data_IF_178856129918
#
_entry.id   IF_178856129918
#
_cell.length_a   1.000
_cell.length_b   1.000
_cell.length_c   1.000
_cell.angle_alpha   90.00
_cell.angle_beta   90.00
_cell.angle_gamma   90.00
#
_symmetry.space_group_name_H-M   'P 1'
#
loop_
_entity.id
_entity.type
_entity.pdbx_description
1 polymer ?
#
# COMPACT_ATOMS: atom_id res chain seq x y z
N UNK A 1 -2.22 -17.74 -2.52
CA UNK A 1 -0.81 -16.73 -1.99
C UNK A 1 -1.32 -16.50 -0.22
N UNK A 2 -0.27 -15.93 -0.08
CA UNK A 2 -0.50 -15.36 1.46
C UNK A 2 -1.67 -14.59 1.56
N UNK A 3 -2.32 -13.44 1.00
CA UNK A 3 -3.69 -13.10 0.88
C UNK A 3 -4.53 -13.65 0.28
N UNK A 4 -4.68 -14.75 0.35
CA UNK A 4 -6.00 -15.32 -0.16
C UNK A 4 -5.48 -16.65 0.70
N UNK A 5 -4.83 -16.90 1.69
CA UNK A 5 -4.84 -17.68 2.81
C UNK A 5 -5.65 -17.06 3.87
N UNK A 6 -4.87 -15.94 3.97
CA UNK A 6 -5.55 -15.05 5.37
C UNK A 6 -7.08 -15.03 4.68
N UNK A 7 -7.48 -14.69 3.67
CA UNK A 7 -9.38 -14.62 3.21
C UNK A 7 -9.89 -15.70 3.58
N UNK A 8 -9.20 -17.15 3.36
CA UNK A 8 -9.81 -18.25 3.12
C UNK A 8 -10.09 -18.45 5.05
N UNK A 9 -9.20 -18.23 5.70
CA UNK A 9 -8.86 -17.88 7.20
C UNK A 9 -10.50 -17.09 7.54
N UNK A 10 -9.85 -15.95 7.63
CA UNK A 10 -10.80 -14.88 7.85
C UNK A 10 -12.64 -15.24 7.83
N UNK A 11 -12.92 -15.78 6.39
CA UNK A 11 -14.27 -16.38 5.79
C UNK A 11 -14.25 -17.78 6.39
N UNK A 12 -13.90 -18.42 7.08
CA UNK A 12 -13.84 -19.70 8.02
C UNK A 12 -14.24 -19.19 9.16
N UNK A 13 -13.86 -18.58 9.79
CA UNK A 13 -14.15 -17.36 11.07
C UNK A 13 -15.27 -16.89 10.79
N UNK A 14 -15.96 -16.97 10.10
CA UNK A 14 -17.48 -16.30 9.47
C UNK A 14 -17.15 -14.94 9.11
N UNK A 15 -16.11 -13.99 9.22
CA UNK A 15 -15.70 -12.93 8.05
C UNK A 15 -16.64 -13.12 6.95
N UNK A 16 -16.90 -11.77 6.23
CA UNK A 16 -17.02 -11.31 5.48
C UNK A 16 -16.48 -10.88 4.00
N UNK A 17 -15.86 -11.26 3.23
CA UNK A 17 -15.35 -10.06 2.34
C UNK A 17 -16.14 -9.56 0.95
N UNK A 18 -16.17 -8.50 0.88
CA UNK A 18 -17.23 -7.25 0.08
C UNK A 18 -16.11 -7.24 -1.11
N UNK A 19 -15.81 -8.12 -2.32
CA UNK A 19 -15.65 -7.53 -3.26
C UNK A 19 -16.08 -6.89 -4.26
N UNK A 20 -15.57 -6.12 -5.31
CA UNK A 20 -16.40 -5.07 -6.21
C UNK A 20 -17.05 -4.03 -5.22
N UNK A 21 -17.09 -3.94 -4.02
CA UNK A 21 -17.65 -2.74 -3.30
C UNK A 21 -16.42 -2.04 -2.54
N UNK A 22 -16.61 -0.29 -2.91
CA UNK A 22 -15.91 0.73 -2.63
C UNK A 22 -16.87 1.31 -1.58
N UNK A 23 -16.15 1.73 -0.25
CA UNK A 23 -16.26 3.23 0.81
C UNK A 23 -16.42 4.55 -0.02
N UNK A 24 -17.78 4.62 0.13
CA UNK A 24 -17.89 6.14 -0.75
C UNK A 24 -17.21 7.39 0.53
N UNK A 25 -17.94 7.37 1.24
CA UNK A 25 -17.98 8.34 3.15
C UNK A 25 -17.94 7.27 4.09
N UNK A 26 -17.43 8.38 5.18
CA UNK A 26 -17.53 7.76 6.05
C UNK A 26 -18.40 8.77 6.99
N UNK A 27 -19.28 8.58 8.24
CA UNK A 27 -20.14 9.42 8.87
C UNK A 27 -20.18 8.98 10.87
N UNK A 28 -19.75 9.51 11.50
CA UNK A 28 -20.53 9.53 12.60
C UNK A 28 -21.98 9.13 13.10
N UNK A 29 -22.68 8.31 13.01
CA UNK A 29 -24.14 8.09 13.09
C UNK A 29 -24.53 8.38 14.54
N UNK A 30 -25.66 8.06 14.66
CA UNK A 30 -26.28 8.13 16.29
C UNK A 30 -25.74 7.28 17.80
N UNK A 31 -25.54 6.15 17.02
CA UNK A 31 -25.04 4.72 17.12
C UNK A 31 -23.91 4.16 17.18
N UNK A 32 -22.65 4.38 16.36
CA UNK A 32 -21.57 4.41 16.13
C UNK A 32 -21.36 5.34 14.77
N UNK A 33 -20.59 4.27 13.38
CA UNK A 33 -19.95 4.84 12.35
C UNK A 33 -20.79 4.26 11.43
N UNK A 34 -21.06 4.89 10.33
CA UNK A 34 -21.85 4.97 9.30
C UNK A 34 -21.12 4.77 8.27
N UNK A 35 -20.55 3.70 7.22
CA UNK A 35 -20.04 3.60 6.63
C UNK A 35 -20.52 3.61 4.74
N UNK A 36 -20.74 4.53 4.04
CA UNK A 36 -21.22 4.23 2.85
C UNK A 36 -20.83 3.53 1.73
N UNK A 37 -21.49 2.23 1.04
CA UNK A 37 -19.98 1.36 0.36
C UNK A 37 -21.13 1.74 -0.91
N UNK A 38 -20.74 1.58 -2.13
CA UNK A 38 -21.08 1.11 -3.61
C UNK A 38 -20.53 -0.12 -3.92
N UNK A 39 -21.61 -1.28 -4.32
CA UNK A 39 -21.35 -2.12 -5.21
C UNK A 39 -21.04 -1.45 -6.81
N UNK A 40 -19.66 -1.76 -7.37
CA UNK A 40 -18.88 -1.49 -8.70
C UNK A 40 -19.81 -1.90 -10.05
N UNK A 41 -20.41 -3.18 -9.22
CA UNK A 41 -20.76 -3.76 -10.53
C UNK A 41 -22.60 -3.59 -10.60
N UNK A 42 -23.02 -3.45 -9.88
CA UNK A 42 -24.49 -3.06 -9.64
C UNK A 42 -24.74 -1.37 -9.41
N UNK A 43 -23.57 -1.00 -8.84
CA UNK A 43 -24.22 0.73 -8.97
C UNK A 43 -24.90 0.60 -7.53
N UNK A 44 -25.31 -0.66 -6.78
CA UNK A 44 -26.40 -0.21 -5.43
C UNK A 44 -25.14 0.39 -4.31
N UNK A 45 -25.83 1.30 -3.37
CA UNK A 45 -25.51 2.04 -2.40
C UNK A 45 -25.94 1.81 -1.12
N UNK A 46 -25.50 1.25 -0.18
CA UNK A 46 -25.61 0.97 1.49
C UNK A 46 -24.88 1.02 2.36
N UNK A 47 -25.27 0.86 3.50
CA UNK A 47 -24.64 1.76 4.60
C UNK A 47 -24.35 0.75 5.10
N UNK A 48 -23.36 0.40 6.05
CA UNK A 48 -22.44 -0.66 7.12
C UNK A 48 -22.52 0.33 8.03
N UNK A 49 -23.59 -0.32 8.99
CA UNK A 49 -23.32 0.52 10.69
C UNK A 49 -22.21 -0.40 11.61
N UNK A 50 -21.45 0.29 12.27
CA UNK A 50 -20.17 -0.58 12.79
C UNK A 50 -20.38 0.54 14.17
N UNK A 51 -19.71 -0.32 15.35
CA UNK A 51 -19.04 0.29 16.54
C UNK A 51 -17.56 0.28 16.31
N UNK A 52 -16.90 -0.01 15.66
CA UNK A 52 -15.04 0.30 15.26
C UNK A 52 -15.04 -0.21 13.96
N UNK A 53 -14.48 1.07 13.45
CA UNK A 53 -13.81 0.74 11.90
C UNK A 53 -12.40 0.24 11.97
N UNK A 54 -11.82 -0.12 11.13
CA UNK A 54 -10.34 -0.02 11.24
C UNK A 54 -10.34 0.87 9.49
N UNK A 55 -9.64 1.42 9.36
CA UNK A 55 -9.42 2.10 8.12
C UNK A 55 -7.57 1.90 7.84
N UNK A 56 -7.89 0.48 6.89
CA UNK A 56 -6.61 0.07 6.27
C UNK A 56 -6.63 0.39 4.51
N UNK A 57 -7.37 1.30 4.35
CA UNK A 57 -7.28 1.68 2.89
C UNK A 57 -6.12 2.20 2.16
N UNK A 58 -5.47 2.28 2.59
CA UNK A 58 -4.26 2.68 1.58
C UNK A 58 -3.92 4.09 1.20
N UNK A 59 -3.83 4.29 -0.16
CA UNK A 59 -3.81 5.24 -0.97
C UNK A 59 -5.31 6.32 -0.80
N UNK A 60 -6.68 5.69 0.06
CA UNK A 60 -7.18 6.79 0.50
C UNK A 60 -7.45 6.67 2.13
N UNK A 61 -6.32 6.11 2.68
CA UNK A 61 -6.68 6.53 4.26
C UNK A 61 -6.74 7.16 5.08
N UNK A 62 -5.63 8.33 4.38
CA UNK A 62 -5.71 9.50 4.99
C UNK A 62 -7.06 10.26 4.35
N UNK A 63 -7.69 10.40 3.17
CA UNK A 63 -9.39 10.86 3.28
C UNK A 63 -9.94 10.31 3.49
N UNK A 64 -10.04 9.37 4.61
CA UNK A 64 -11.11 8.29 5.15
C UNK A 64 -10.92 8.99 6.66
N UNK A 65 -9.63 8.71 7.19
CA UNK A 65 -9.30 9.50 8.35
C UNK A 65 -9.30 10.98 8.57
N UNK A 66 -9.61 11.85 7.52
CA UNK A 66 -9.77 13.21 7.44
C UNK A 66 -11.76 13.69 7.73
N UNK A 67 -12.47 12.45 6.89
CA UNK A 67 -13.59 12.38 7.32
C UNK A 67 -14.02 12.16 8.82
N UNK A 68 -13.27 11.36 9.49
CA UNK A 68 -13.72 10.53 10.84
C UNK A 68 -13.40 11.41 11.76
N UNK A 69 -12.03 12.16 11.19
CA UNK A 69 -12.22 13.58 12.67
C UNK A 69 -12.71 14.89 12.23
N UNK A 70 -13.42 15.03 10.92
CA UNK A 70 -14.32 15.93 10.72
C UNK A 70 -13.54 17.18 10.17
N UNK A 71 -11.57 17.37 10.12
CA UNK A 71 -10.74 18.02 9.44
C UNK A 71 -9.50 17.92 8.50
N UNK A 72 -8.96 18.60 8.16
CA UNK A 72 -8.07 17.88 7.31
C UNK A 72 -6.81 17.62 8.31
N UNK A 73 -6.57 16.76 8.51
CA UNK A 73 -5.79 16.35 9.27
C UNK A 73 -4.68 15.59 8.93
N UNK A 74 -4.36 14.98 8.23
CA UNK A 74 -3.94 14.27 6.92
C UNK A 74 -3.71 14.66 5.55
N UNK A 75 -2.66 14.91 4.94
CA UNK A 75 -2.24 14.83 3.88
C UNK A 75 -1.59 14.16 2.83
N UNK A 76 -1.94 13.43 1.71
CA UNK A 76 -1.45 12.26 1.18
C UNK A 76 -0.18 12.87 0.47
N UNK A 77 0.99 12.18 0.57
CA UNK A 77 2.21 12.21 -0.47
C UNK A 77 2.48 10.89 -1.16
N UNK A 78 1.94 10.94 -2.16
CA UNK A 78 2.46 9.81 -2.69
C UNK A 78 3.66 9.75 -3.45
N UNK A 79 4.02 8.54 -3.25
CA UNK A 79 5.20 8.19 -4.05
C UNK A 79 5.58 7.03 -4.92
N UNK A 80 5.70 7.34 -6.17
CA UNK A 80 5.63 6.30 -7.43
C UNK A 80 6.72 5.52 -7.75
N UNK A 81 7.08 4.47 -7.83
CA UNK A 81 7.83 4.17 -8.34
C UNK A 81 7.84 2.97 -9.74
N UNK A 82 8.68 2.92 -10.57
CA UNK A 82 8.26 2.16 -11.70
C UNK A 82 9.36 1.08 -11.55
N UNK A 83 9.07 -0.27 -12.28
CA UNK A 83 10.17 -0.87 -12.45
C UNK A 83 10.54 -2.03 -14.05
N UNK A 84 11.68 -1.95 -14.17
CA UNK A 84 11.98 -3.16 -15.50
C UNK A 84 11.72 -4.16 -15.51
N UNK A 85 11.51 -5.35 -16.43
CA UNK A 85 11.85 -6.72 -17.01
C UNK A 85 13.29 -6.50 -17.23
N UNK A 86 13.77 -7.68 -17.16
CA UNK A 86 15.48 -8.06 -17.83
C UNK A 86 14.70 -8.98 -19.34
N UNK A 87 15.42 -8.94 -20.04
CA UNK A 87 15.39 -9.31 -21.46
C UNK A 87 16.62 -9.80 -21.56
N UNK A 88 17.55 -10.32 -21.44
CA UNK A 88 18.41 -10.43 -21.72
C UNK A 88 18.87 -11.79 -21.36
N UNK A 89 20.16 -12.59 -21.49
CA UNK A 89 20.50 -13.45 -21.47
C UNK A 89 21.01 -14.23 -20.29
N UNK A 90 21.24 -13.23 -19.83
CA UNK A 90 22.02 -13.45 -18.26
C UNK A 90 21.36 -13.79 -17.41
N UNK A 91 21.63 -14.41 -16.39
CA UNK A 91 21.48 -14.54 -14.93
C UNK A 91 21.40 -14.42 -13.40
N UNK A 92 21.04 -14.16 -12.53
CA UNK A 92 21.21 -14.25 -11.76
C UNK A 92 20.52 -15.14 -10.61
N UNK A 93 21.64 -15.27 -9.71
CA UNK A 93 21.32 -16.19 -8.61
C UNK A 93 20.78 -15.63 -7.22
N UNK A 94 21.33 -14.55 -7.35
CA UNK A 94 20.68 -13.75 -6.14
C UNK A 94 20.06 -12.76 -5.65
N UNK A 95 19.41 -12.36 -5.31
CA UNK A 95 18.79 -10.78 -5.21
C UNK A 95 19.71 -9.63 -5.39
N UNK A 96 20.36 -8.00 -5.78
CA UNK A 96 21.49 -7.67 -5.27
C UNK A 96 20.24 -6.40 -4.89
N UNK A 97 20.54 -5.66 -3.66
CA UNK A 97 20.31 -4.64 -3.63
C UNK A 97 21.45 -3.50 -3.11
N UNK A 98 21.36 -2.50 -3.84
CA UNK A 98 22.82 -1.69 -3.72
C UNK A 98 22.25 -0.73 -2.35
N UNK A 99 23.24 -0.72 -1.86
CA UNK A 99 23.35 0.52 -0.28
C UNK A 99 22.69 2.15 -0.73
N UNK A 100 21.38 2.30 0.09
CA UNK A 100 20.90 3.29 -0.32
C UNK A 100 21.25 4.41 0.13
N UNK A 101 20.60 5.62 -1.29
CA UNK A 101 21.05 6.42 -1.51
C UNK A 101 20.25 8.21 -1.31
N UNK A 102 20.16 8.79 -0.14
CA UNK A 102 18.97 9.78 -0.02
C UNK A 102 17.56 9.17 0.34
N UNK A 103 16.61 9.67 -0.45
CA UNK A 103 15.29 8.92 -0.29
C UNK A 103 14.93 7.61 -0.85
N UNK A 104 15.89 7.15 -1.69
CA UNK A 104 16.02 6.16 -2.32
C UNK A 104 16.42 4.45 -2.01
N UNK A 105 15.95 3.49 -2.25
CA UNK A 105 16.60 2.37 -1.31
C UNK A 105 17.10 1.72 -2.39
N UNK A 106 17.90 2.21 -3.14
CA UNK A 106 18.30 2.34 -4.84
C UNK A 106 17.61 1.20 -6.01
N UNK A 107 17.95 0.85 -6.81
CA UNK A 107 17.39 0.25 -7.70
C UNK A 107 17.68 -0.79 -7.71
N UNK A 108 17.28 -2.03 -7.35
CA UNK A 108 17.20 -3.25 -6.66
C UNK A 108 17.26 -4.48 -7.85
N UNK A 109 18.01 -5.20 -7.99
CA UNK A 109 17.72 -6.31 -8.91
C UNK A 109 17.19 -7.83 -8.18
N UNK A 110 15.98 -7.67 -8.82
CA UNK A 110 14.79 -8.81 -8.01
C UNK A 110 14.48 -10.23 -8.98
N UNK A 111 14.36 -11.47 -8.14
CA UNK A 111 14.32 -12.64 -9.01
C UNK A 111 12.98 -13.06 -8.59
N UNK A 112 11.98 -12.99 -9.68
CA UNK A 112 10.27 -14.04 -9.20
C UNK A 112 10.77 -15.15 -9.34
N UNK A 113 9.74 -15.53 -8.98
CA UNK A 113 9.44 -17.83 -9.22
C UNK A 113 9.63 -18.04 -10.33
N UNK A 114 9.26 -17.22 -11.36
CA UNK A 114 9.94 -17.76 -12.64
C UNK A 114 11.10 -17.90 -13.15
N UNK A 115 12.36 -17.36 -12.13
CA UNK A 115 13.45 -16.59 -12.73
C UNK A 115 13.50 -15.67 -13.15
N UNK A 116 12.43 -14.63 -13.76
CA UNK A 116 12.23 -13.39 -14.62
C UNK A 116 13.16 -12.13 -13.47
N UNK A 117 14.01 -12.12 -14.11
CA UNK A 117 14.92 -10.91 -13.04
C UNK A 117 14.21 -9.37 -13.45
N UNK A 118 13.92 -8.28 -12.67
CA UNK A 118 13.25 -7.58 -12.24
C UNK A 118 14.29 -6.03 -11.65
N UNK A 119 14.32 -4.84 -12.53
CA UNK A 119 14.98 -3.54 -11.64
C UNK A 119 14.21 -2.91 -11.22
N UNK A 120 14.35 -2.25 -10.29
CA UNK A 120 13.39 -0.87 -9.12
C UNK A 120 13.10 -1.20 -7.67
N UNK A 121 12.22 -0.49 -7.26
CA UNK A 121 11.80 0.97 -7.76
C UNK A 121 12.54 1.95 -8.14
N UNK A 122 12.16 2.45 -8.97
CA UNK A 122 12.45 4.09 -9.01
C UNK A 122 11.87 4.50 -7.62
N UNK A 123 11.95 5.64 -7.54
CA UNK A 123 11.08 6.65 -6.47
C UNK A 123 11.09 8.10 -7.07
N UNK A 124 9.72 8.27 -7.17
CA UNK A 124 9.14 10.29 -7.50
C UNK A 124 8.06 10.53 -6.98
N UNK A 125 7.88 11.96 -6.26
CA UNK A 125 6.38 12.02 -5.91
C UNK A 125 5.24 12.51 -6.70
N UNK A 126 4.09 12.08 -6.30
CA UNK A 126 3.19 12.55 -7.53
C UNK A 126 2.05 12.59 -7.02
N UNK A 127 0.91 13.87 -7.52
CA UNK A 127 -0.18 14.07 -7.46
C UNK A 127 -1.32 13.34 -7.45
N UNK A 128 -0.74 11.97 -8.63
CA UNK A 128 -2.16 11.46 -9.05
C UNK A 128 -1.93 9.78 -8.87
N UNK A 129 -3.04 9.20 -8.26
CA UNK A 129 -3.09 7.56 -8.75
C UNK A 129 -3.72 7.33 -10.18
N UNK A 130 -1.90 7.20 -10.53
CA UNK A 130 -2.25 7.10 -12.24
C UNK A 130 -0.76 5.64 -11.98
N UNK A 131 -0.94 4.62 -12.65
CA UNK A 131 -0.16 3.09 -12.50
C UNK A 131 0.54 3.00 -14.00
N UNK A 132 0.20 4.44 -14.80
CA UNK A 132 0.73 3.70 -16.31
C UNK A 132 2.67 3.98 -16.08
N UNK A 133 3.58 2.99 -17.01
CA UNK A 133 4.46 3.48 -17.04
C UNK A 133 4.91 4.14 -18.26
N UNK A 134 5.46 5.22 -17.52
CA UNK A 134 6.11 6.78 -17.92
C UNK A 134 7.07 6.28 -18.98
N UNK A 135 8.19 5.01 -18.56
CA UNK A 135 9.71 4.74 -19.57
C UNK A 135 10.55 5.99 -19.76
N UNK A 136 10.29 6.51 -19.20
CA UNK A 136 11.15 7.61 -19.12
C UNK A 136 12.12 7.96 -18.21
N UNK A 137 12.30 6.89 -17.55
CA UNK A 137 13.53 6.77 -16.10
C UNK A 137 14.58 5.85 -17.03
N UNK A 138 14.77 5.26 -17.97
CA UNK A 138 14.95 4.05 -18.44
C UNK A 138 16.30 4.49 -18.67
N UNK A 139 16.99 5.85 -18.67
CA UNK A 139 18.62 5.93 -19.19
C UNK A 139 18.54 6.14 -17.27
N UNK A 140 17.93 6.50 -16.30
CA UNK A 140 18.77 6.59 -15.14
C UNK A 140 18.86 4.94 -14.99
N UNK A 141 17.55 3.92 -14.87
CA UNK A 141 17.88 2.83 -14.88
C UNK A 141 18.89 1.76 -15.24
N UNK A 142 19.37 2.10 -16.72
CA UNK A 142 20.75 1.18 -17.29
C UNK A 142 22.00 2.07 -16.36
N UNK A 143 21.92 3.36 -16.23
CA UNK A 143 23.49 4.30 -15.21
C UNK A 143 23.80 3.25 -13.64
N UNK A 144 22.02 3.16 -13.39
CA UNK A 144 22.51 2.62 -11.53
C UNK A 144 22.41 1.37 -11.89
N UNK A 145 22.13 0.70 -13.03
CA UNK A 145 22.28 -0.92 -13.01
C UNK A 145 23.39 -0.75 -13.39
N UNK A 146 24.35 -0.17 -14.26
CA UNK A 146 25.08 -0.48 -14.98
C UNK A 146 26.61 -0.37 -13.76
N UNK A 147 26.14 0.26 -12.44
CA UNK A 147 27.02 0.40 -11.35
C UNK A 147 27.65 -1.24 -10.94
N UNK A 148 26.38 -1.77 -10.91
CA UNK A 148 26.38 -3.00 -10.15
C UNK A 148 26.98 -4.39 -11.01
N UNK A 149 26.15 -3.83 -12.02
CA UNK A 149 26.18 -5.02 -13.28
C UNK A 149 26.89 -4.30 -14.63
N UNK A 150 27.69 -4.31 -14.96
CA UNK A 150 28.60 -3.37 -16.47
C UNK A 150 28.05 -3.78 -17.48
N UNK A 151 28.05 -5.00 -17.64
CA UNK A 151 27.60 -5.55 -18.95
C UNK A 151 26.34 -5.22 -19.83
N UNK A 152 25.22 -4.95 -18.63
CA UNK A 152 23.44 -4.68 -19.34
C UNK A 152 23.69 -3.17 -20.19
N UNK A 153 22.48 -3.94 -21.14
CA UNK A 153 22.32 -3.19 -22.15
C UNK A 153 21.12 -2.33 -22.45
N UNK A 154 20.69 -1.16 -22.52
CA UNK A 154 19.63 -0.08 -22.57
C UNK A 154 18.66 -1.49 -23.20
N UNK A 155 18.78 -2.10 -24.11
CA UNK A 155 17.62 -2.52 -25.38
C UNK A 155 17.49 -4.20 -24.31
N UNK A 156 18.04 -4.25 -22.95
CA UNK A 156 18.04 -5.65 -22.01
C UNK A 156 16.57 -5.18 -20.77
N UNK A 157 16.15 -3.78 -21.27
CA UNK A 157 14.97 -3.17 -20.43
C UNK A 157 13.77 -3.46 -21.42
N UNK A 158 12.36 -3.39 -20.59
CA UNK A 158 11.14 -3.73 -21.20
C UNK A 158 10.41 -2.86 -19.80
N UNK A 159 9.50 -2.08 -19.89
CA UNK A 159 8.72 -1.55 -18.79
C UNK A 159 8.12 -2.56 -18.28
N UNK A 160 7.93 -2.91 -16.96
CA UNK A 160 7.08 -3.45 -16.10
C UNK A 160 5.90 -2.75 -15.32
N UNK A 161 5.72 -2.37 -14.33
CA UNK A 161 4.40 -2.28 -13.61
C UNK A 161 5.07 -1.17 -12.75
N UNK A 162 4.15 -0.15 -12.64
CA UNK A 162 4.47 0.66 -11.44
C UNK A 162 3.12 0.50 -10.09
N UNK A 163 3.90 0.99 -9.12
CA UNK A 163 3.12 1.16 -8.01
C UNK A 163 2.94 2.40 -7.22
N UNK A 164 2.39 2.63 -6.33
CA UNK A 164 2.10 3.75 -5.78
C UNK A 164 2.27 3.49 -4.09
N UNK A 165 2.86 4.55 -3.51
CA UNK A 165 2.95 4.12 -2.29
C UNK A 165 2.15 5.05 -1.19
N UNK A 166 1.52 4.89 -0.13
CA UNK A 166 0.63 5.53 0.06
C UNK A 166 0.95 6.82 1.21
N UNK A 167 2.02 7.22 1.07
CA UNK A 167 2.92 8.08 2.27
C UNK A 167 1.76 9.10 2.25
N UNK A 168 2.36 10.17 3.83
CA UNK A 168 1.42 10.74 4.36
C UNK A 168 2.94 12.04 5.05
N UNK A 169 2.02 12.93 4.38
CA UNK A 169 3.29 14.70 4.85
C UNK A 169 3.69 14.41 5.93
N UNK A 170 5.03 14.38 6.33
CA UNK A 170 5.24 14.88 7.46
C UNK A 170 5.40 13.65 8.51
N UNK A 171 5.03 12.12 7.61
CA UNK A 171 5.24 11.36 8.47
C UNK A 171 6.61 10.48 8.11
N UNK A 172 7.43 9.94 8.46
CA UNK A 172 8.55 9.43 8.51
C UNK A 172 8.53 7.72 8.70
N UNK A 173 7.64 7.39 9.31
CA UNK A 173 7.33 5.79 9.15
C UNK A 173 5.51 5.75 9.68
N UNK A 174 4.83 4.76 9.33
CA UNK A 174 3.49 3.81 9.88
C UNK A 174 2.83 4.72 11.34
N UNK A 175 1.69 5.47 10.71
CA UNK A 175 0.93 5.74 11.97
C UNK A 175 0.15 4.94 12.20
N UNK A 176 0.01 4.36 13.58
CA UNK A 176 -1.35 3.94 13.85
C UNK A 176 -2.19 4.65 14.36
N UNK A 177 -3.25 5.65 14.24
CA UNK A 177 -3.89 6.79 15.13
C UNK A 177 -4.99 6.00 15.68
N UNK A 178 -5.35 5.76 16.52
CA UNK A 178 -6.82 5.46 17.91
C UNK A 178 -7.41 6.64 17.51
N UNK A 179 -8.37 6.41 17.04
CA UNK A 179 -10.13 7.38 17.80
C UNK A 179 -10.93 6.87 18.53
N UNK A 180 -11.26 7.36 20.06
CA UNK A 180 -12.07 6.74 20.56
C UNK A 180 -12.81 7.93 21.07
N UNK A 181 -13.73 7.67 21.31
CA UNK A 181 -15.76 8.50 21.58
C UNK A 181 -16.40 7.13 22.45
N UNK A 182 -17.01 7.97 23.75
CA UNK A 182 -18.24 7.00 24.14
C UNK A 182 -18.73 5.72 23.13
N UNK A 183 -19.21 6.51 21.94
CA UNK A 183 -20.41 6.09 20.80
C UNK A 183 -19.57 5.10 19.83
N UNK A 184 -18.28 5.31 19.18
CA UNK A 184 -17.38 4.78 18.33
C UNK A 184 -16.16 5.02 18.43
N UNK A 185 -15.29 3.95 17.93
CA UNK A 185 -14.48 3.29 17.76
C UNK A 185 -13.66 3.66 15.98
N UNK A 186 -12.29 4.11 15.81
CA UNK A 186 -11.77 4.09 14.81
C UNK A 186 -10.38 3.59 15.09
N UNK A 187 -9.75 3.34 14.19
CA UNK A 187 -8.49 2.82 13.96
C UNK A 187 -7.66 3.03 12.31
N UNK A 188 -6.91 3.93 12.37
CA UNK A 188 -6.27 4.71 11.05
C UNK A 188 -4.76 4.11 10.53
N UNK A 189 -4.48 3.24 9.70
CA UNK A 189 -3.09 2.65 9.78
C UNK A 189 -3.37 3.72 8.41
N UNK A 190 -2.33 4.15 8.29
CA UNK A 190 -1.60 5.81 7.93
C UNK A 190 -0.07 5.15 6.94
N UNK A 191 0.12 5.51 6.29
CA UNK A 191 1.98 5.68 5.41
C UNK A 191 1.97 4.39 5.42
N UNK A 192 1.32 3.31 5.25
CA UNK A 192 1.68 2.56 5.19
C UNK A 192 2.14 1.85 4.22
N UNK A 193 3.67 2.00 3.96
CA UNK A 193 3.88 1.42 3.06
C UNK A 193 4.80 -0.11 2.94
N UNK A 194 5.99 0.14 2.19
CA UNK A 194 6.94 -1.04 2.63
C UNK A 194 7.88 -0.99 3.98
N UNK A 195 7.88 -1.64 4.88
CA UNK A 195 7.30 -3.24 4.54
C UNK A 195 5.99 -3.83 4.65
N UNK A 196 5.36 -2.97 4.88
CA UNK A 196 3.36 -3.25 5.33
C UNK A 196 3.08 -4.41 4.89
N UNK A 197 3.30 -5.35 3.93
CA UNK A 197 2.83 -6.57 3.90
C UNK A 197 3.60 -7.38 4.88
N UNK A 198 5.32 -7.73 4.69
CA UNK A 198 5.66 -8.36 5.84
C UNK A 198 5.23 -8.46 6.88
N UNK A 199 5.05 -7.25 7.42
CA UNK A 199 4.53 -6.53 8.80
C UNK A 199 3.51 -6.95 9.17
N UNK A 200 2.40 -6.84 8.74
CA UNK A 200 0.67 -6.85 8.76
C UNK A 200 0.27 -7.67 9.76
N UNK A 201 1.18 -9.21 9.47
CA UNK A 201 0.25 -9.80 11.33
C UNK A 201 1.30 -9.18 11.92
N UNK A 202 2.28 -8.97 12.59
CA UNK A 202 2.54 -8.00 13.51
C UNK A 202 2.05 -6.77 14.29
N UNK A 203 1.33 -5.76 13.51
CA UNK A 203 0.62 -5.02 13.04
C UNK A 203 -0.60 -5.17 13.56
N UNK A 204 -1.43 -6.30 12.84
CA UNK A 204 -2.77 -6.55 13.45
C UNK A 204 -2.65 -7.43 14.98
N UNK A 205 -1.92 -7.96 15.28
CA UNK A 205 -1.38 -8.20 16.47
C UNK A 205 -1.30 -7.07 17.44
N UNK A 206 -0.38 -6.26 17.40
CA UNK A 206 -0.66 -4.83 17.57
C UNK A 206 -1.60 -3.87 17.91
N UNK A 207 -3.04 -4.16 17.22
CA UNK A 207 -3.94 -3.35 17.19
C UNK A 207 -5.03 -4.08 17.65
N UNK A 208 -4.81 -5.70 17.56
CA UNK A 208 -6.16 -6.40 18.51
C UNK A 208 -5.15 -6.12 20.20
N UNK A 209 -4.21 -5.82 20.49
CA UNK A 209 -3.58 -5.79 22.15
C UNK A 209 -4.20 -4.55 22.50
N UNK A 210 -4.10 -3.32 21.65
CA UNK A 210 -4.43 -2.03 21.78
C UNK A 210 -6.19 -2.03 22.28
N UNK A 211 -7.14 -2.46 21.00
CA UNK A 211 -8.31 -2.47 21.27
C UNK A 211 -8.57 -2.88 22.29
N UNK A 212 -7.82 -4.01 23.22
CA UNK A 212 -8.05 -4.44 24.21
C UNK A 212 -8.09 -3.91 25.34
N UNK A 213 -6.97 -3.35 25.54
CA UNK A 213 -6.76 -2.07 26.60
C UNK A 213 -7.31 -1.23 26.56
N UNK A 214 -8.32 -0.88 25.77
CA UNK A 214 -9.37 0.01 25.84
C UNK A 214 -10.53 -0.50 25.78
N UNK A 215 -10.92 -1.74 26.37
CA UNK A 215 -12.19 -2.38 25.95
C UNK A 215 -13.24 -2.25 25.40
N UNK A 216 -12.55 -2.60 24.03
CA UNK A 216 -13.32 -2.08 22.54
C UNK A 216 -13.22 -4.23 22.10
#
# INVERSE_FOLDING_TARGET
SFMMSLRDEFEQDGGIVLLGNGGLKVEKGAKGLGVTVQDKNTGEIFIIETNLLINSAGLNAAKIANELYGEDKFTNEFLKGEYYNYQGKEKLDHLIYPIPTGNSLGLHATIDLGKGIRFGPSAYLTNDIEYSHKNSEKEFFLKTVQSYWPLIKKEDFSPAYSGIRPNVKGLDDFLIDFGTSVESSFVNVLGYASPGLTSSLALAKYINAKLRDFDI
#
